data_IF_620100213436
#
_entry.id   IF_620100213436
#
_cell.length_a   1.000
_cell.length_b   1.000
_cell.length_c   1.000
_cell.angle_alpha   90.00
_cell.angle_beta   90.00
_cell.angle_gamma   90.00
#
_symmetry.space_group_name_H-M   'P 1'
#
loop_
_entity.id
_entity.type
_entity.pdbx_description
1 polymer ?
#
# COMPACT_ATOMS: atom_id res chain seq x y z
N UNK A 1 24.24 3.16 -15.37
CA UNK A 1 22.75 2.74 -15.48
C UNK A 1 22.36 1.96 -14.46
N UNK A 2 21.97 2.57 -13.56
CA UNK A 2 21.28 1.53 -12.42
C UNK A 2 20.30 0.72 -12.79
N UNK A 3 20.61 -0.60 -13.00
CA UNK A 3 19.19 -1.34 -13.93
C UNK A 3 18.42 -1.61 -12.57
N UNK A 4 16.79 -1.45 -12.80
CA UNK A 4 15.73 -1.47 -11.56
C UNK A 4 15.90 -3.02 -12.26
N UNK A 5 15.73 -4.16 -11.18
CA UNK A 5 15.60 -5.00 -11.06
C UNK A 5 13.84 -5.67 -10.33
N UNK A 6 13.46 -5.52 -11.32
CA UNK A 6 11.67 -6.40 -10.69
C UNK A 6 11.71 -7.65 -10.44
N UNK A 7 11.78 -7.69 -8.85
CA UNK A 7 11.46 -9.42 -8.35
C UNK A 7 10.22 -9.88 -8.92
N UNK A 8 9.78 -11.15 -9.11
CA UNK A 8 8.79 -11.64 -9.32
C UNK A 8 7.70 -11.56 -8.38
N UNK A 9 6.44 -10.51 -8.01
CA UNK A 9 5.62 -11.17 -6.75
C UNK A 9 4.76 -12.09 -7.21
N UNK A 10 5.19 -13.54 -6.67
CA UNK A 10 4.16 -14.68 -6.51
C UNK A 10 2.85 -13.88 -5.97
N UNK A 11 1.76 -13.55 -6.82
CA UNK A 11 0.58 -13.16 -6.65
C UNK A 11 -0.49 -14.39 -6.55
N UNK A 12 0.04 -15.76 -6.05
CA UNK A 12 -1.12 -16.95 -5.77
C UNK A 12 -1.69 -17.54 -7.38
N UNK A 13 -2.25 -18.54 -7.14
CA UNK A 13 -2.16 -20.05 -7.75
C UNK A 13 -2.96 -19.81 -9.52
N UNK A 14 -3.38 -19.64 -9.47
CA UNK A 14 -4.11 -19.59 -11.03
C UNK A 14 -3.81 -18.14 -11.65
N UNK A 15 -2.75 -18.49 -12.63
CA UNK A 15 -2.30 -17.75 -13.82
C UNK A 15 -3.44 -17.08 -14.82
N UNK A 16 -4.29 -17.38 -14.81
CA UNK A 16 -5.38 -17.61 -15.75
C UNK A 16 -6.46 -16.16 -14.99
N UNK A 17 -6.80 -16.21 -13.62
CA UNK A 17 -7.62 -15.25 -12.90
C UNK A 17 -6.45 -14.14 -12.52
N UNK A 18 -5.81 -14.14 -12.40
CA UNK A 18 -4.80 -13.13 -11.86
C UNK A 18 -3.33 -12.64 -12.89
N UNK A 19 -3.28 -11.33 -12.60
CA UNK A 19 -1.77 -11.12 -13.43
C UNK A 19 -0.49 -12.51 -13.24
N UNK A 20 -0.01 -12.07 -13.82
CA UNK A 20 1.11 -12.94 -13.86
C UNK A 20 2.65 -12.52 -13.63
N UNK A 21 2.91 -11.54 -13.89
CA UNK A 21 4.19 -10.25 -13.27
C UNK A 21 3.94 -8.84 -13.62
N UNK A 22 4.12 -7.94 -13.02
CA UNK A 22 4.53 -6.48 -12.58
C UNK A 22 4.14 -5.35 -13.99
N UNK A 23 4.14 -6.21 -15.29
CA UNK A 23 4.16 -5.57 -16.31
C UNK A 23 2.56 -6.33 -16.79
N UNK A 24 1.77 -7.19 -16.73
CA UNK A 24 0.87 -7.87 -16.93
C UNK A 24 -0.01 -6.83 -17.03
N UNK A 25 -0.66 -6.19 -18.54
CA UNK A 25 -1.65 -5.81 -18.88
C UNK A 25 -2.95 -5.71 -18.19
N UNK A 26 -3.36 -6.75 -17.64
CA UNK A 26 -4.85 -6.88 -16.64
C UNK A 26 -4.88 -6.41 -15.69
N UNK A 27 -3.78 -6.11 -15.15
CA UNK A 27 -3.83 -4.87 -14.10
C UNK A 27 -4.50 -3.46 -14.08
N UNK A 28 -5.07 -3.22 -15.60
CA UNK A 28 -5.51 -1.70 -15.59
C UNK A 28 -7.00 -2.50 -15.70
N UNK A 29 -7.39 -3.28 -15.54
CA UNK A 29 -8.82 -3.48 -15.43
C UNK A 29 -9.61 -3.69 -13.81
N UNK A 30 -10.54 -3.31 -13.55
CA UNK A 30 -10.95 -3.03 -12.38
C UNK A 30 -11.52 -4.31 -11.51
N UNK A 31 -12.34 -5.18 -12.71
CA UNK A 31 -12.25 -6.12 -11.82
C UNK A 31 -11.41 -7.54 -11.81
N UNK A 32 -10.05 -7.11 -12.03
CA UNK A 32 -8.85 -7.86 -11.77
C UNK A 32 -8.56 -7.51 -10.62
N UNK A 33 -8.30 -6.15 -10.47
CA UNK A 33 -7.65 -5.25 -9.46
C UNK A 33 -8.75 -5.62 -8.29
N UNK A 34 -10.06 -5.69 -8.35
CA UNK A 34 -10.95 -6.16 -6.99
C UNK A 34 -10.83 -7.33 -6.79
N UNK A 35 -10.73 -8.56 -7.67
CA UNK A 35 -10.60 -9.34 -7.53
C UNK A 35 -9.58 -10.15 -6.32
N UNK A 36 -8.21 -9.58 -7.08
CA UNK A 36 -7.02 -9.16 -6.28
C UNK A 36 -6.72 -9.34 -4.80
N UNK A 37 -7.32 -7.96 -5.09
CA UNK A 37 -7.71 -7.21 -3.62
C UNK A 37 -8.68 -8.18 -2.46
N UNK A 38 -9.90 -9.17 -3.07
CA UNK A 38 -10.64 -9.72 -2.51
C UNK A 38 -10.07 -11.11 -1.96
N UNK A 39 -9.28 -11.49 -2.62
CA UNK A 39 -8.47 -12.84 -2.79
C UNK A 39 -7.16 -12.82 -1.41
N UNK A 40 -6.86 -11.27 -1.28
CA UNK A 40 -5.87 -10.85 -0.35
C UNK A 40 -6.54 -10.89 1.09
N UNK A 41 -7.33 -10.49 1.27
CA UNK A 41 -8.46 -10.11 2.01
C UNK A 41 -9.03 -11.45 3.19
N UNK A 42 -9.88 -12.00 1.87
CA UNK A 42 -10.22 -13.29 2.48
C UNK A 42 -9.02 -14.25 3.05
N UNK A 43 -7.37 -14.53 2.28
CA UNK A 43 -6.53 -15.23 3.40
C UNK A 43 -5.86 -14.41 4.39
N UNK A 44 -6.41 -13.03 4.94
CA UNK A 44 -6.04 -12.64 5.94
C UNK A 44 -7.17 -13.15 6.85
N UNK A 45 -8.33 -12.78 6.92
CA UNK A 45 -9.12 -13.47 7.65
C UNK A 45 -9.18 -15.07 7.97
N UNK A 46 -8.51 -15.91 6.85
CA UNK A 46 -8.47 -17.14 7.20
C UNK A 46 -7.14 -17.47 8.27
N UNK A 47 -6.23 -16.86 8.10
CA UNK A 47 -4.84 -16.55 8.42
C UNK A 47 -4.75 -16.20 10.15
N UNK A 48 -5.74 -15.74 10.70
CA UNK A 48 -5.94 -15.32 11.78
C UNK A 48 -5.36 -14.33 12.25
N UNK A 49 -5.02 -13.49 11.40
CA UNK A 49 -4.80 -11.81 11.47
C UNK A 49 -5.59 -11.04 12.38
N UNK A 50 -5.15 -10.49 13.20
CA UNK A 50 -6.18 -9.85 13.94
C UNK A 50 -6.17 -8.37 13.93
N UNK A 51 -7.35 -7.33 13.86
CA UNK A 51 -7.24 -6.18 13.58
C UNK A 51 -7.49 -5.31 14.97
N UNK A 52 -6.56 -5.26 15.73
CA UNK A 52 -6.86 -4.38 16.52
C UNK A 52 -6.29 -3.09 16.95
N UNK A 53 -6.05 -2.70 15.91
CA UNK A 53 -5.95 -1.07 15.54
C UNK A 53 -6.78 -0.39 15.15
N UNK A 54 -7.94 0.59 16.01
CA UNK A 54 -8.47 1.46 15.79
C UNK A 54 -7.49 2.80 14.77
N UNK A 55 -7.20 2.63 13.48
CA UNK A 55 -6.90 3.88 13.23
C UNK A 55 -7.50 5.14 12.99
N UNK A 56 -7.28 5.77 13.05
CA UNK A 56 -8.16 7.43 13.35
C UNK A 56 -7.82 8.88 12.72
N UNK A 57 -7.56 8.57 11.10
CA UNK A 57 -8.01 9.61 10.51
C UNK A 57 -8.57 10.27 9.43
N UNK A 58 -8.82 11.61 9.99
CA UNK A 58 -10.06 12.14 9.02
C UNK A 58 -9.82 12.45 7.49
N UNK A 59 -8.32 13.28 7.77
CA UNK A 59 -7.65 13.17 6.29
C UNK A 59 -6.44 13.30 6.42
N UNK A 60 -5.35 12.49 5.30
CA UNK A 60 -3.99 12.22 5.28
C UNK A 60 -3.39 13.60 5.86
N UNK A 61 -2.42 14.10 6.40
CA UNK A 61 -1.76 15.19 6.52
C UNK A 61 -1.43 15.89 4.79
N UNK A 62 -1.54 17.21 4.92
CA UNK A 62 -1.35 18.14 3.68
C UNK A 62 0.36 18.14 3.97
N UNK A 63 0.78 17.04 3.12
CA UNK A 63 2.00 16.96 2.32
C UNK A 63 2.42 17.92 1.68
N UNK A 64 3.22 18.88 1.82
CA UNK A 64 3.42 19.68 1.39
C UNK A 64 4.58 19.34 0.11
N UNK A 65 4.09 19.79 -1.41
CA UNK A 65 4.98 19.27 -2.44
C UNK A 65 5.55 18.24 -3.16
N UNK A 66 4.94 16.56 -2.37
CA UNK A 66 5.56 15.65 -3.09
C UNK A 66 4.53 14.28 -2.96
N UNK A 67 3.38 14.49 -3.02
CA UNK A 67 2.83 13.51 -3.52
C UNK A 67 3.48 12.88 -4.94
N UNK A 68 4.08 11.96 -4.87
CA UNK A 68 5.04 11.13 -6.11
C UNK A 68 4.11 10.07 -6.83
N UNK A 69 3.12 9.28 -6.70
CA UNK A 69 2.76 9.22 -8.01
C UNK A 69 1.25 8.78 -6.96
N UNK A 70 -0.18 8.83 -7.06
CA UNK A 70 -1.65 9.20 -6.86
C UNK A 70 -2.55 8.14 -7.60
N UNK A 71 -3.02 7.33 -7.59
CA UNK A 71 -4.07 6.29 -7.78
C UNK A 71 -5.42 6.25 -7.24
N UNK A 72 -6.63 6.88 -7.72
CA UNK A 72 -7.65 6.98 -7.26
C UNK A 72 -8.24 5.79 -7.85
N UNK A 73 -9.20 5.00 -7.36
CA UNK A 73 -10.05 3.51 -8.06
C UNK A 73 -11.38 4.36 -7.53
N UNK A 74 -12.55 4.65 -8.43
CA UNK A 74 -13.38 4.13 -8.11
C UNK A 74 -14.63 3.04 -7.21
N UNK A 75 -15.57 2.93 -6.24
CA UNK A 75 -15.90 2.15 -5.84
C UNK A 75 -16.94 1.63 -6.80
N UNK A 76 -16.98 0.62 -7.87
CA UNK A 76 -17.98 0.04 -8.45
C UNK A 76 -18.93 -0.69 -7.31
N UNK A 77 -20.14 -0.71 -7.88
CA UNK A 77 -21.24 -1.24 -7.03
C UNK A 77 -21.30 -2.41 -6.80
N UNK A 78 -20.95 -2.93 -5.36
CA UNK A 78 -20.38 -4.60 -5.00
C UNK A 78 -20.88 -5.20 -5.80
N UNK A 79 -20.06 -5.93 -6.02
CA UNK A 79 -20.01 -7.40 -5.88
C UNK A 79 -19.91 -7.94 -4.97
N UNK A 80 -21.09 -8.44 -4.42
CA UNK A 80 -21.52 -9.38 -2.94
C UNK A 80 -21.23 -10.30 -3.77
N UNK A 81 -19.85 -10.78 -3.22
CA UNK A 81 -19.35 -12.18 -2.82
C UNK A 81 -20.73 -12.90 -2.26
N UNK A 82 -21.23 -13.98 -2.44
CA UNK A 82 -22.16 -14.68 -2.38
C UNK A 82 -22.23 -15.47 -0.93
N UNK A 83 -20.90 -15.00 -0.33
CA UNK A 83 -20.85 -15.30 1.02
C UNK A 83 -21.27 -14.35 2.10
N UNK A 84 -22.77 -14.75 2.56
CA UNK A 84 -22.79 -14.25 4.00
C UNK A 84 -21.64 -13.55 5.21
N UNK A 85 -21.10 -12.33 5.31
CA UNK A 85 -20.91 -11.57 6.46
C UNK A 85 -20.45 -10.31 6.52
N UNK A 86 -19.86 -10.18 5.70
CA UNK A 86 -19.02 -8.65 5.25
C UNK A 86 -19.40 -8.27 4.15
N UNK A 87 -19.92 -7.01 3.26
CA UNK A 87 -19.16 -6.61 2.41
C UNK A 87 -18.01 -5.84 1.80
N UNK A 88 -17.50 -5.96 0.83
CA UNK A 88 -16.02 -5.61 0.22
C UNK A 88 -15.88 -4.73 -0.16
N UNK A 89 -15.36 -3.73 -0.21
CA UNK A 89 -14.50 -3.20 -1.35
C UNK A 89 -13.09 -2.56 -1.15
N UNK A 90 -12.54 -2.68 -2.81
CA UNK A 90 -11.13 -2.91 -2.37
C UNK A 90 -10.54 -2.77 -4.10
N UNK A 91 -8.97 -2.66 -3.78
CA UNK A 91 -8.98 -2.63 -5.27
C UNK A 91 -7.01 -3.03 -5.49
N UNK A 92 -6.48 -2.88 -6.48
CA UNK A 92 -5.05 -3.45 -6.46
C UNK A 92 -4.89 -2.51 -7.69
N UNK A 93 -2.98 -2.20 -7.23
CA UNK A 93 -2.27 -1.59 -8.88
C UNK A 93 -0.46 -2.68 -8.83
N UNK A 94 -0.45 -2.65 -10.14
CA UNK A 94 1.12 -3.82 -10.08
C UNK A 94 2.35 -2.77 -9.45
N UNK A 95 2.25 -1.46 -9.58
CA UNK A 95 3.60 -0.63 -9.02
C UNK A 95 3.15 0.63 -9.12
N UNK A 96 3.44 1.65 -7.97
CA UNK A 96 3.47 2.80 -8.13
C UNK A 96 5.20 3.19 -7.92
N UNK A 97 4.92 4.10 -8.53
CA UNK A 97 6.72 4.29 -9.16
C UNK A 97 6.88 5.96 -9.18
N UNK A 98 8.37 6.27 -8.74
CA UNK A 98 8.90 7.12 -8.68
C UNK A 98 10.22 7.36 -8.95
N UNK A 99 10.49 8.23 -9.65
CA UNK A 99 12.05 8.53 -9.74
C UNK A 99 12.45 10.29 -9.48
N UNK A 100 13.37 10.41 -8.13
CA UNK A 100 13.57 11.32 -7.74
C UNK A 100 15.11 11.74 -7.86
N UNK A 101 15.05 12.61 -8.86
CA UNK A 101 16.63 13.38 -9.62
C UNK A 101 16.81 14.94 -8.25
N UNK A 102 17.74 14.57 -7.89
CA UNK A 102 18.52 15.29 -6.83
C UNK A 102 19.26 16.68 -7.74
N UNK A 103 19.14 17.86 -7.39
CA UNK A 103 20.35 18.76 -7.95
C UNK A 103 21.51 18.46 -7.68
N UNK A 104 22.34 19.05 -8.51
CA UNK A 104 24.17 18.84 -8.19
C UNK A 104 24.58 18.07 -8.34
N UNK A 105 24.12 16.96 -9.34
CA UNK A 105 24.87 15.90 -10.16
C UNK A 105 24.56 14.57 -9.02
N UNK A 106 23.95 14.22 -7.92
CA UNK A 106 23.53 13.75 -7.21
C UNK A 106 22.62 12.20 -7.58
N UNK A 107 22.72 10.89 -7.27
CA UNK A 107 22.34 9.63 -7.99
C UNK A 107 20.66 10.02 -8.00
N UNK A 108 20.11 9.54 -9.01
CA UNK A 108 18.59 9.59 -9.15
C UNK A 108 18.20 8.65 -8.42
N UNK A 109 17.29 8.45 -7.02
CA UNK A 109 17.13 7.46 -6.31
C UNK A 109 15.54 6.98 -7.11
N UNK A 110 15.28 5.45 -6.98
CA UNK A 110 14.06 5.10 -7.37
C UNK A 110 13.17 4.35 -6.30
N UNK A 111 12.10 4.93 -5.90
CA UNK A 111 11.31 4.75 -4.76
C UNK A 111 9.83 4.00 -5.53
N UNK A 112 9.66 2.69 -5.35
CA UNK A 112 8.53 2.07 -6.01
C UNK A 112 7.93 1.17 -4.75
N UNK A 113 6.43 1.22 -4.57
CA UNK A 113 5.73 0.00 -4.11
C UNK A 113 5.44 -0.45 -4.80
N UNK A 114 5.61 -2.06 -4.94
CA UNK A 114 5.23 -3.22 -5.79
C UNK A 114 4.03 -3.86 -5.01
N UNK A 115 3.29 -4.29 -6.01
CA UNK A 115 1.65 -4.80 -6.27
C UNK A 115 0.84 -4.62 -5.03
N UNK A 116 0.40 -3.11 -5.02
CA UNK A 116 -0.66 -2.44 -3.74
C UNK A 116 -1.69 -3.25 -4.02
N UNK A 117 -1.94 -3.92 -2.87
CA UNK A 117 -3.30 -4.24 -2.52
C UNK A 117 -4.06 -3.50 -1.38
N UNK A 118 -5.10 -3.49 -1.45
CA UNK A 118 -5.92 -2.85 -0.24
C UNK A 118 -7.40 -2.77 -0.66
N UNK A 119 -8.17 -2.60 0.76
CA UNK A 119 -9.20 -3.00 0.95
C UNK A 119 -10.16 -2.60 1.93
N UNK A 120 -11.18 -2.28 2.85
CA UNK A 120 -12.46 -2.60 3.81
C UNK A 120 -13.22 -3.30 3.78
N UNK A 121 -13.78 -3.57 4.48
CA UNK A 121 -15.32 -4.15 4.80
C UNK A 121 -16.30 -3.74 5.67
N UNK A 122 -17.56 -4.11 5.42
CA UNK A 122 -18.69 -3.20 6.27
C UNK A 122 -18.46 -2.75 7.56
N UNK A 123 -17.82 -4.03 8.45
CA UNK A 123 -17.62 -3.69 9.57
C UNK A 123 -16.44 -2.68 9.82
N UNK A 124 -15.85 -1.94 8.88
CA UNK A 124 -14.91 -0.95 8.91
C UNK A 124 -13.13 -1.40 9.39
N UNK A 125 -12.89 -3.20 9.10
CA UNK A 125 -12.06 -3.50 8.87
C UNK A 125 -11.31 -3.10 7.60
N UNK A 126 -10.11 -2.67 8.02
CA UNK A 126 -9.36 -2.07 6.10
C UNK A 126 -8.07 -2.91 6.35
N UNK A 127 -7.23 -2.67 5.66
CA UNK A 127 -5.93 -3.05 5.28
C UNK A 127 -5.12 -2.57 3.92
N UNK A 128 -3.72 -2.38 3.97
CA UNK A 128 -2.88 -2.05 2.93
C UNK A 128 -2.17 -3.43 2.86
N UNK A 129 -1.54 -3.50 1.72
CA UNK A 129 -0.55 -4.59 1.98
C UNK A 129 0.30 -4.39 0.34
N UNK A 130 1.57 -3.90 0.48
CA UNK A 130 2.71 -3.96 -0.96
C UNK A 130 3.83 -3.90 -0.09
N UNK A 131 5.08 -4.05 -1.50
CA UNK A 131 6.66 -4.12 -1.29
C UNK A 131 7.02 -2.90 -1.42
N UNK A 132 7.76 -2.03 -0.39
CA UNK A 132 8.13 -0.57 -1.08
C UNK A 132 9.66 -1.18 -1.01
N UNK A 133 9.97 -1.45 -2.48
CA UNK A 133 11.32 -1.60 -3.05
C UNK A 133 12.13 0.06 -3.55
N UNK A 134 13.27 0.18 -3.18
CA UNK A 134 14.70 1.12 -3.56
C UNK A 134 15.69 0.41 -4.64
N UNK A 135 15.57 1.76 -5.62
CA UNK A 135 17.28 1.24 -6.44
C UNK A 135 18.10 2.50 -5.89
N UNK A 136 19.07 2.15 -5.19
CA UNK A 136 20.16 2.51 -4.74
C UNK A 136 20.63 3.88 -4.01
N UNK A 137 21.02 4.08 -3.11
CA UNK A 137 21.56 5.42 -2.24
C UNK A 137 21.32 5.02 -0.82
N UNK A 138 22.68 6.10 -0.04
CA UNK A 138 22.81 6.43 1.62
C UNK A 138 22.65 7.52 2.41
N UNK A 139 21.48 7.77 2.18
CA UNK A 139 20.75 9.39 2.35
C UNK A 139 19.63 9.61 3.66
N UNK A 140 19.37 8.61 4.01
CA UNK A 140 18.51 9.03 5.30
C UNK A 140 17.12 9.27 4.56
N UNK A 141 16.47 8.74 3.45
CA UNK A 141 15.20 8.69 2.70
C UNK A 141 14.40 7.50 3.27
N UNK A 142 13.01 8.59 3.56
CA UNK A 142 11.77 7.94 3.67
C UNK A 142 10.61 7.73 2.82
N UNK A 143 10.08 6.67 2.73
CA UNK A 143 8.91 6.44 1.86
C UNK A 143 7.23 6.46 2.70
N UNK A 144 6.60 6.98 2.26
CA UNK A 144 5.18 6.65 2.60
C UNK A 144 4.18 6.08 1.74
N UNK A 145 3.71 5.24 2.36
CA UNK A 145 2.26 4.79 1.53
C UNK A 145 1.37 4.71 2.37
N UNK A 146 0.28 5.66 1.67
CA UNK A 146 -1.14 6.08 2.33
C UNK A 146 -2.37 5.73 1.50
N UNK A 147 -3.17 5.24 1.98
CA UNK A 147 -4.60 5.01 1.85
C UNK A 147 -6.01 5.80 2.36
N UNK A 148 -6.45 6.43 1.41
CA UNK A 148 -7.95 7.17 2.32
C UNK A 148 -8.84 6.65 1.17
N UNK A 149 -10.22 6.59 2.01
CA UNK A 149 -11.51 6.46 1.72
C UNK A 149 -12.32 7.47 1.52
N UNK A 150 -13.00 7.87 0.78
CA UNK A 150 -13.81 9.15 0.58
C UNK A 150 -15.04 8.83 -0.19
N UNK A 151 -16.64 10.17 0.18
CA UNK A 151 -17.76 9.72 0.17
C UNK A 151 -17.71 10.71 -0.71
N UNK A 152 -18.42 11.15 -2.09
CA UNK A 152 -18.61 12.79 -2.75
C UNK A 152 -17.73 13.70 -2.20
N UNK A 153 -16.27 13.34 -2.37
CA UNK A 153 -14.77 13.91 -1.76
C UNK A 153 -14.75 14.34 -0.79
N UNK A 154 -15.74 14.39 0.52
CA UNK A 154 -15.95 14.11 1.62
C UNK A 154 -14.83 12.68 2.61
N UNK A 155 -13.65 12.91 3.04
CA UNK A 155 -12.63 12.15 3.19
C UNK A 155 -13.52 11.41 4.81
N UNK A 156 -13.56 10.03 4.75
CA UNK A 156 -14.13 8.69 5.74
C UNK A 156 -13.27 8.22 6.43
N UNK A 157 -12.06 8.14 6.01
CA UNK A 157 -11.00 7.80 6.91
C UNK A 157 -9.73 7.64 5.88
N UNK A 158 -8.64 7.87 6.54
CA UNK A 158 -6.87 7.30 5.71
C UNK A 158 -6.39 6.80 7.07
N UNK A 159 -5.27 6.09 6.10
CA UNK A 159 -4.17 5.88 7.19
C UNK A 159 -2.85 5.77 6.39
N UNK A 160 -1.68 6.04 6.98
CA UNK A 160 -0.11 6.29 6.47
C UNK A 160 0.80 5.18 6.83
N UNK A 161 1.69 4.83 6.07
CA UNK A 161 2.73 3.93 6.66
C UNK A 161 4.41 4.65 5.75
N UNK A 162 4.88 5.49 7.22
CA UNK A 162 6.42 5.50 6.81
C UNK A 162 7.24 4.29 7.08
N UNK A 163 8.43 4.33 6.35
CA UNK A 163 9.24 3.22 6.31
C UNK A 163 10.60 4.19 6.18
N UNK A 164 11.68 3.80 6.60
CA UNK A 164 13.40 4.15 6.26
C UNK A 164 13.36 3.02 5.08
N UNK A 165 14.19 3.22 3.86
CA UNK A 165 14.49 3.26 2.62
C UNK A 165 15.79 2.56 2.56
N UNK A 166 16.98 3.35 3.42
CA UNK A 166 18.07 3.36 4.04
C UNK A 166 18.26 1.96 4.81
N UNK A 167 19.49 1.33 4.61
CA UNK A 167 20.14 0.82 3.04
C UNK A 167 18.84 0.66 2.30
N UNK A 168 19.26 0.28 0.65
CA UNK A 168 18.07 -0.31 -0.31
C UNK A 168 17.94 -1.45 0.07
N UNK A 169 16.91 -2.04 0.33
CA UNK A 169 16.26 -3.42 1.17
C UNK A 169 14.69 -3.18 0.45
N UNK A 170 14.30 -4.48 0.25
CA UNK A 170 12.84 -4.47 -0.25
C UNK A 170 12.29 -4.36 1.35
N UNK A 171 11.24 -3.31 1.40
CA UNK A 171 10.34 -3.19 2.71
C UNK A 171 9.24 -3.53 2.83
N UNK A 172 9.07 -4.84 3.31
CA UNK A 172 7.20 -5.21 3.58
C UNK A 172 6.51 -4.26 4.24
N UNK A 173 5.88 -3.82 3.31
CA UNK A 173 4.49 -3.11 4.17
C UNK A 173 2.76 -4.15 4.00
N UNK A 174 2.57 -4.27 5.42
CA UNK A 174 1.36 -4.91 5.60
C UNK A 174 1.42 -4.14 6.95
N UNK A 175 -0.24 -3.98 6.82
CA UNK A 175 -0.98 -2.82 7.71
C UNK A 175 -2.43 -3.11 7.63
N UNK A 176 -3.40 -3.57 8.59
CA UNK A 176 -4.63 -4.03 9.01
C UNK A 176 -5.16 -3.13 10.23
N UNK A 177 -5.96 -2.72 10.32
CA UNK A 177 -7.16 -1.98 11.20
C UNK A 177 -8.71 -2.05 11.32
N UNK A 178 -9.06 -1.27 12.29
CA UNK A 178 -10.56 -1.20 12.40
C UNK A 178 -10.63 0.32 12.12
N UNK A 179 -11.68 1.00 11.81
CA UNK A 179 -12.20 2.62 11.81
C UNK A 179 -14.10 2.68 12.28
N UNK A 180 -14.42 3.24 12.98
CA UNK A 180 -16.19 2.92 13.02
C UNK A 180 -16.79 4.14 12.20
N UNK A 181 -15.70 5.01 11.82
CA UNK A 181 -15.96 5.97 10.46
C UNK A 181 -16.51 5.70 9.24
N UNK A 182 -15.23 4.94 9.30
CA UNK A 182 -15.33 4.06 7.71
C UNK A 182 -16.11 3.03 7.59
N UNK A 183 -16.93 1.98 8.71
CA UNK A 183 -17.69 1.25 8.72
C UNK A 183 -19.65 2.15 8.72
N UNK A 184 -19.26 3.56 9.47
CA UNK A 184 -20.87 4.49 9.32
C UNK A 184 -20.69 4.91 8.05
N UNK A 185 -19.97 5.33 7.16
CA UNK A 185 -19.01 6.04 6.12
C UNK A 185 -19.42 4.88 5.29
N UNK A 186 -19.16 3.67 5.08
CA UNK A 186 -19.45 2.13 4.34
C UNK A 186 -20.19 2.33 3.03
N UNK A 187 -21.63 2.66 3.48
CA UNK A 187 -22.70 2.57 2.19
C UNK A 187 -22.49 3.33 1.10
N UNK A 188 -21.63 4.81 1.56
CA UNK A 188 -21.40 6.29 0.86
C UNK A 188 -20.20 6.03 0.35
N UNK A 189 -19.09 5.39 0.37
CA UNK A 189 -18.13 5.34 -0.35
C UNK A 189 -18.40 4.79 -1.49
N UNK A 190 -17.83 6.10 -2.31
CA UNK A 190 -17.54 6.65 -3.69
C UNK A 190 -15.86 6.00 -4.20
N UNK A 191 -14.96 6.56 -3.89
CA UNK A 191 -13.24 6.75 -4.07
C UNK A 191 -12.39 5.95 -2.61
N UNK A 192 -11.65 5.40 -3.34
CA UNK A 192 -10.19 5.07 -2.43
C UNK A 192 -9.03 5.31 -2.81
N UNK A 193 -8.62 5.76 -2.56
CA UNK A 193 -6.87 6.57 -2.99
C UNK A 193 -5.84 5.93 -2.38
N UNK A 194 -4.97 5.71 -3.22
CA UNK A 194 -3.72 5.37 -2.63
C UNK A 194 -2.45 6.27 -3.03
N UNK A 195 -1.74 6.57 -2.15
CA UNK A 195 -0.57 7.69 -2.52
C UNK A 195 0.57 6.76 -1.93
N UNK A 196 1.67 7.15 -2.82
CA UNK A 196 3.03 6.88 -2.55
C UNK A 196 4.21 8.75 -2.28
N UNK A 197 4.25 9.09 -0.90
CA UNK A 197 5.49 9.98 -0.98
C UNK A 197 6.36 9.38 -0.46
N UNK A 198 7.76 10.34 -0.44
CA UNK A 198 8.66 10.11 -0.63
C UNK A 198 9.72 11.48 -0.33
N UNK A 199 10.43 11.71 1.04
CA UNK A 199 11.09 12.64 1.63
C UNK A 199 12.65 12.41 1.76
N UNK A 200 13.53 13.24 1.33
CA UNK A 200 14.54 13.29 1.26
C UNK A 200 14.95 14.14 2.39
N UNK A 201 16.32 13.64 3.28
CA UNK A 201 16.16 14.07 4.69
C UNK A 201 17.93 15.03 4.48
N UNK A 202 18.37 15.00 3.31
CA UNK A 202 19.63 15.09 3.09
C UNK A 202 21.04 15.39 3.64
N UNK A 203 20.80 14.43 4.61
CA UNK A 203 21.82 13.81 5.58
C UNK A 203 22.00 12.52 5.11
N UNK A 204 23.59 12.34 5.05
CA UNK A 204 23.54 11.26 5.11
C UNK A 204 23.16 10.43 6.10
N UNK A 205 23.01 8.74 5.71
CA UNK A 205 22.96 8.54 6.87
C UNK A 205 24.00 7.75 7.59
N UNK A 206 24.24 7.89 9.01
CA UNK A 206 25.37 7.23 9.53
C UNK A 206 25.47 5.66 9.46
N UNK A 207 27.18 5.75 8.88
CA UNK A 207 27.51 4.77 8.52
C UNK A 207 27.17 3.53 9.45
N UNK A 208 25.96 2.70 9.63
CA UNK A 208 25.82 1.59 10.57
C UNK A 208 26.19 0.42 9.80
N UNK A 209 27.39 -0.07 10.60
CA UNK A 209 27.48 -1.61 10.31
C UNK A 209 26.65 -2.11 11.43
N UNK A 210 25.17 -2.98 10.64
CA UNK A 210 25.01 -3.52 11.51
C UNK A 210 23.74 -4.51 10.73
N UNK A 211 23.54 -5.27 9.92
CA UNK A 211 22.28 -6.65 9.82
C UNK A 211 21.70 -6.54 11.84
N UNK A 212 20.70 -5.58 11.76
CA UNK A 212 19.82 -5.42 12.73
C UNK A 212 18.38 -5.83 11.93
N UNK A 213 18.64 -7.31 12.17
CA UNK A 213 17.28 -8.23 12.14
C UNK A 213 16.55 -8.39 13.63
N UNK A 214 15.63 -7.18 13.38
CA UNK A 214 14.31 -6.77 14.32
C UNK A 214 13.50 -8.01 13.70
N UNK A 215 13.30 -8.62 13.80
CA UNK A 215 11.71 -9.18 13.77
C UNK A 215 10.78 -8.43 14.77
N UNK A 216 9.89 -7.88 14.65
CA UNK A 216 8.55 -7.75 15.23
C UNK A 216 8.22 -8.65 15.70
N UNK A 217 8.48 -8.73 17.12
CA UNK A 217 7.43 -9.65 17.92
C UNK A 217 6.28 -9.62 17.52
N UNK A 218 6.05 -11.01 17.36
CA UNK A 218 4.50 -10.90 17.87
C UNK A 218 4.29 -12.11 19.16
N UNK A 219 3.24 -11.23 19.67
CA UNK A 219 2.96 -11.87 20.72
C UNK A 219 3.89 -12.77 21.94
N UNK A 220 3.86 -11.84 23.25
CA UNK A 220 4.05 -12.92 24.30
C UNK A 220 2.84 -13.92 24.58
N UNK A 221 3.31 -14.70 25.46
CA UNK A 221 2.75 -15.50 26.45
C UNK A 221 1.36 -15.35 26.61
#
# INVERSE_FOLDING_TARGET
MATVRSYPVNLLPDPKLFPRDLFDPRWKDPAVQARVAFEAYRRLRTSGVSFDGEALISALPPRTETSLDRRTFEVTPRAAPKDRDARFVGGAVNELHRRIAFAGGRPTVNIHAQVVTFGADSEGRWFLRANLGRVGGEDGNEAALGISFSSNDRGVGAFEVTRSVDPGDDQAVFVVGTSSELAKGFDSLTRIEVRLFAQHHGKRAPKGHGRSSEAISLFGE
#
